data_IF_368377868851
#
_entry.id   IF_368377868851
#
_cell.length_a   1.000
_cell.length_b   1.000
_cell.length_c   1.000
_cell.angle_alpha   90.00
_cell.angle_beta   90.00
_cell.angle_gamma   90.00
#
_symmetry.space_group_name_H-M   'P 1'
#
loop_
_entity.id
_entity.type
_entity.pdbx_description
1 polymer ?
#
# COMPACT_ATOMS: atom_id res chain seq x y z
N UNK A 1 0.83 -30.70 24.72
CA UNK A 1 1.01 -29.48 24.88
C UNK A 1 0.33 -28.94 23.26
N UNK A 2 0.05 -27.84 22.96
CA UNK A 2 -0.41 -27.63 21.32
C UNK A 2 0.43 -26.84 20.99
N UNK A 3 1.38 -27.53 20.10
CA UNK A 3 2.55 -26.74 19.47
C UNK A 3 2.40 -25.94 18.44
N UNK A 4 1.32 -26.21 17.91
CA UNK A 4 0.71 -25.35 16.66
C UNK A 4 1.06 -23.93 16.68
N UNK A 5 0.36 -23.45 17.74
CA UNK A 5 0.45 -21.79 17.97
C UNK A 5 1.64 -21.60 17.82
N UNK A 6 2.58 -22.42 18.66
CA UNK A 6 4.26 -21.59 19.00
C UNK A 6 4.84 -21.80 17.27
N UNK A 7 4.49 -22.90 16.80
CA UNK A 7 5.17 -22.56 15.47
C UNK A 7 4.70 -21.79 14.53
N UNK A 8 3.16 -21.40 15.02
CA UNK A 8 2.82 -20.26 13.44
C UNK A 8 3.45 -18.86 13.77
N UNK A 9 3.74 -18.47 15.85
CA UNK A 9 4.84 -17.67 15.91
C UNK A 9 6.00 -17.66 15.86
N UNK A 10 6.42 -18.73 15.67
CA UNK A 10 8.31 -18.76 15.08
C UNK A 10 8.19 -18.18 13.65
N UNK A 11 6.99 -18.90 12.60
CA UNK A 11 7.34 -18.78 10.88
C UNK A 11 7.12 -17.68 10.95
N UNK A 12 6.08 -16.71 11.46
CA UNK A 12 5.73 -15.30 11.50
C UNK A 12 6.98 -14.51 11.75
N UNK A 13 7.66 -14.66 13.13
CA UNK A 13 8.40 -13.82 13.36
C UNK A 13 9.99 -14.38 12.75
N UNK A 14 10.05 -15.17 12.03
CA UNK A 14 11.18 -15.45 10.86
C UNK A 14 10.77 -14.84 9.71
N UNK A 15 9.64 -14.80 9.14
CA UNK A 15 9.15 -14.15 8.01
C UNK A 15 9.60 -12.56 8.58
N UNK A 16 9.21 -12.00 9.71
CA UNK A 16 9.47 -10.44 9.63
C UNK A 16 10.94 -10.13 10.11
N UNK A 17 11.93 -10.79 10.65
CA UNK A 17 13.54 -11.05 10.96
C UNK A 17 14.15 -11.05 9.37
N UNK A 18 13.39 -11.54 8.22
CA UNK A 18 14.12 -12.10 6.92
C UNK A 18 14.10 -10.64 6.32
N UNK A 19 12.60 -9.93 6.63
CA UNK A 19 12.13 -8.98 5.60
C UNK A 19 12.73 -7.68 6.05
N UNK A 20 13.14 -7.28 7.62
CA UNK A 20 13.75 -6.71 8.38
C UNK A 20 15.27 -6.54 7.89
N UNK A 21 15.80 -7.75 7.77
CA UNK A 21 17.32 -7.90 7.09
C UNK A 21 17.49 -7.54 6.09
N UNK A 22 16.58 -8.20 4.85
CA UNK A 22 16.80 -7.63 3.98
C UNK A 22 16.55 -6.30 3.41
N UNK A 23 15.84 -5.58 4.04
CA UNK A 23 15.48 -4.11 3.88
C UNK A 23 16.71 -2.94 4.31
N UNK A 24 17.36 -3.80 5.28
CA UNK A 24 18.82 -2.97 5.90
C UNK A 24 19.61 -3.28 5.40
N UNK A 25 19.51 -4.41 4.67
CA UNK A 25 20.82 -4.84 3.84
C UNK A 25 20.59 -3.83 2.25
N UNK A 26 19.58 -3.57 1.73
CA UNK A 26 18.75 -2.83 1.04
C UNK A 26 19.40 -1.35 0.97
N UNK A 27 18.90 -1.00 2.20
CA UNK A 27 19.66 0.49 2.46
C UNK A 27 20.93 0.61 2.71
N UNK A 28 22.18 -0.12 3.16
CA UNK A 28 23.34 0.02 3.10
C UNK A 28 23.94 -0.56 1.91
N UNK A 29 23.33 -1.01 1.10
CA UNK A 29 24.28 -1.21 -0.13
C UNK A 29 23.76 0.09 -1.36
N UNK A 30 22.53 0.15 -1.39
CA UNK A 30 21.82 1.84 -2.15
C UNK A 30 22.75 2.86 -1.37
N UNK A 31 23.35 3.04 -0.31
CA UNK A 31 24.05 3.80 0.16
C UNK A 31 25.65 3.99 -0.39
N UNK A 32 26.18 2.65 -0.38
CA UNK A 32 27.28 2.44 -1.04
C UNK A 32 27.19 3.14 -2.23
N UNK A 33 26.68 2.27 -2.92
CA UNK A 33 26.32 2.63 -4.08
C UNK A 33 26.36 3.74 -4.83
N UNK A 34 25.85 4.90 -3.96
CA UNK A 34 25.56 6.27 -4.18
C UNK A 34 27.13 7.04 -3.73
N UNK A 35 27.69 7.16 -2.87
CA UNK A 35 29.13 7.17 -2.70
C UNK A 35 30.16 6.71 -4.29
N UNK A 36 29.99 5.67 -4.52
CA UNK A 36 30.48 5.42 -6.06
C UNK A 36 30.20 5.90 -6.88
N UNK A 37 28.96 6.67 -6.93
CA UNK A 37 28.09 7.21 -8.17
C UNK A 37 28.24 8.58 -8.13
N UNK A 38 28.37 9.20 -6.65
CA UNK A 38 28.74 10.38 -6.30
C UNK A 38 30.97 11.14 -7.34
N UNK A 39 31.18 10.47 -7.19
CA UNK A 39 32.40 10.04 -7.92
C UNK A 39 32.25 10.66 -9.70
N UNK A 40 31.45 9.46 -9.80
CA UNK A 40 31.29 9.24 -11.75
C UNK A 40 30.65 10.77 -12.02
N UNK A 41 29.58 11.09 -10.97
CA UNK A 41 28.53 12.36 -10.74
C UNK A 41 29.55 14.07 -11.09
N UNK A 42 30.46 13.69 -10.51
CA UNK A 42 31.69 14.76 -10.09
C UNK A 42 32.31 15.14 -11.83
N UNK A 43 32.60 13.82 -12.40
CA UNK A 43 33.41 13.42 -13.68
C UNK A 43 32.61 14.12 -14.58
N UNK A 44 31.52 13.69 -14.58
CA UNK A 44 30.62 14.13 -15.89
C UNK A 44 29.69 15.20 -15.67
N UNK A 45 29.52 15.67 -14.34
CA UNK A 45 28.60 16.74 -14.33
C UNK A 45 29.26 17.58 -13.62
N UNK A 46 30.55 18.19 -13.62
CA UNK A 46 31.39 19.17 -12.75
C UNK A 46 31.02 20.12 -12.31
N UNK A 47 29.91 21.16 -13.32
CA UNK A 47 29.37 22.31 -13.03
C UNK A 47 28.28 22.35 -12.28
N UNK A 48 27.09 21.22 -12.33
CA UNK A 48 26.20 20.76 -11.41
C UNK A 48 26.55 20.14 -9.84
N UNK A 49 28.03 19.55 -10.05
CA UNK A 49 28.84 18.98 -8.88
C UNK A 49 29.01 20.48 -7.92
N UNK A 50 29.65 21.20 -8.69
CA UNK A 50 30.00 22.50 -7.79
C UNK A 50 28.54 23.00 -6.51
N UNK A 51 27.39 22.90 -7.20
CA UNK A 51 26.40 23.32 -6.44
C UNK A 51 26.01 21.98 -5.28
N UNK A 52 26.19 21.02 -5.64
CA UNK A 52 25.77 19.88 -4.63
C UNK A 52 26.65 19.63 -3.98
N UNK A 53 26.24 19.07 -2.50
CA UNK A 53 27.29 18.45 -1.93
C UNK A 53 27.02 17.13 -1.45
N UNK A 54 27.82 16.16 -1.46
CA UNK A 54 27.92 14.66 -1.11
C UNK A 54 26.58 14.29 -0.53
N UNK A 55 26.81 14.47 0.52
CA UNK A 55 25.72 14.33 1.74
C UNK A 55 24.15 14.82 0.91
N UNK A 56 24.02 15.92 0.32
CA UNK A 56 22.47 15.90 -0.37
C UNK A 56 22.14 15.32 -1.51
N UNK A 57 23.60 14.70 -2.77
CA UNK A 57 23.22 13.91 -3.81
C UNK A 57 23.00 12.38 -3.04
N UNK A 58 23.92 12.21 -2.02
CA UNK A 58 23.99 10.71 -1.53
C UNK A 58 22.47 10.72 -0.82
N UNK A 59 21.58 11.76 -0.33
CA UNK A 59 20.04 12.05 0.38
C UNK A 59 19.32 11.55 -0.46
N UNK A 60 19.57 12.40 -1.92
CA UNK A 60 18.76 12.59 -3.18
C UNK A 60 18.78 11.07 -4.05
N UNK A 61 19.74 10.25 -3.94
CA UNK A 61 19.81 9.28 -4.00
C UNK A 61 19.20 8.04 -3.95
N UNK A 62 19.47 7.97 -2.36
CA UNK A 62 18.98 6.77 -1.27
C UNK A 62 17.38 7.14 -1.13
N UNK A 63 17.11 8.32 -1.36
CA UNK A 63 15.16 8.56 -1.69
C UNK A 63 15.05 8.14 -3.09
N UNK A 64 15.37 8.25 -4.01
CA UNK A 64 14.87 7.57 -5.20
C UNK A 64 15.52 6.30 -5.41
N UNK A 65 16.15 5.56 -5.19
CA UNK A 65 16.93 4.25 -4.88
C UNK A 65 16.28 3.46 -3.81
N UNK A 66 15.83 3.76 -2.99
CA UNK A 66 15.72 3.07 -1.64
C UNK A 66 14.82 1.87 -1.98
N UNK A 67 14.71 0.20 -1.27
CA UNK A 67 13.79 -0.76 -1.52
C UNK A 67 12.73 -0.34 -0.32
N UNK A 68 12.15 0.61 -0.93
CA UNK A 68 10.91 1.40 0.03
C UNK A 68 9.64 0.42 -0.31
N UNK A 69 8.88 -0.24 -1.48
CA UNK A 69 8.09 -1.27 -1.59
C UNK A 69 8.21 -2.53 -0.33
N UNK A 70 9.75 -3.18 -0.47
CA UNK A 70 9.56 -4.14 0.23
C UNK A 70 9.94 -3.87 2.32
N UNK A 71 10.01 -2.26 2.41
CA UNK A 71 9.88 -1.91 3.51
C UNK A 71 8.24 -1.72 4.43
N UNK A 72 7.92 -1.30 3.35
CA UNK A 72 6.52 -0.87 3.28
C UNK A 72 5.53 -2.38 3.13
N UNK A 73 6.36 -3.15 2.61
CA UNK A 73 5.31 -4.55 2.78
C UNK A 73 6.06 -5.20 3.99
N UNK A 74 6.84 -5.30 4.51
CA UNK A 74 7.36 -5.86 6.15
C UNK A 74 6.61 -4.95 6.94
N UNK A 75 6.67 -3.67 7.45
CA UNK A 75 5.75 -2.58 7.76
C UNK A 75 4.70 -3.15 8.21
N UNK A 76 3.79 -3.28 6.73
CA UNK A 76 2.72 -3.95 7.22
C UNK A 76 2.15 -5.18 7.68
N UNK A 77 3.07 -6.09 7.01
CA UNK A 77 2.88 -7.81 7.66
C UNK A 77 3.60 -7.60 9.23
N UNK A 78 4.11 -6.87 9.47
CA UNK A 78 4.44 -6.67 11.27
C UNK A 78 3.36 -5.88 11.91
N UNK A 79 2.84 -4.80 11.16
CA UNK A 79 1.92 -4.15 12.03
C UNK A 79 0.10 -5.05 11.48
N UNK A 80 0.35 -5.94 10.74
CA UNK A 80 -0.89 -6.80 10.39
C UNK A 80 -0.87 -8.05 11.57
N UNK A 81 0.70 -8.63 12.37
CA UNK A 81 0.65 -9.31 13.36
C UNK A 81 0.04 -8.98 14.23
N UNK A 82 0.89 -7.07 15.11
CA UNK A 82 0.19 -6.49 16.33
C UNK A 82 -0.55 -6.31 16.19
N UNK A 83 -1.54 -6.16 15.05
CA UNK A 83 -3.11 -5.29 15.13
C UNK A 83 -4.24 -6.97 15.33
N UNK A 84 -3.82 -7.82 14.85
CA UNK A 84 -4.27 -9.32 14.97
C UNK A 84 -5.00 -9.03 16.61
N UNK A 85 -3.76 -9.51 17.88
CA UNK A 85 -5.02 -10.02 18.83
C UNK A 85 -5.11 -8.74 19.44
N UNK A 86 -5.07 -7.11 19.10
CA UNK A 86 -6.18 -6.25 19.36
C UNK A 86 -7.71 -6.84 18.68
N UNK A 87 -7.34 -6.58 17.25
CA UNK A 87 -8.57 -7.08 16.46
C UNK A 87 -9.58 -8.24 17.22
N UNK A 88 -9.01 -9.04 17.23
CA UNK A 88 -9.88 -9.97 17.81
C UNK A 88 -10.59 -9.63 19.36
N UNK A 89 -9.63 -9.46 20.08
CA UNK A 89 -10.40 -8.54 21.19
C UNK A 89 -11.60 -7.20 21.42
N UNK A 90 -11.25 -6.28 20.36
CA UNK A 90 -12.42 -5.39 19.89
C UNK A 90 -13.37 -5.91 19.37
N UNK A 91 -13.04 -7.20 18.61
CA UNK A 91 -14.32 -7.74 17.64
C UNK A 91 -15.29 -8.51 19.20
N UNK A 92 -14.35 -9.89 19.73
CA UNK A 92 -15.11 -10.52 20.40
C UNK A 92 -15.65 -9.37 21.68
N UNK A 93 -15.33 -8.31 22.17
CA UNK A 93 -16.20 -7.25 22.84
C UNK A 93 -17.30 -7.16 22.15
N UNK A 94 -17.29 -6.24 20.73
CA UNK A 94 -18.08 -5.90 19.80
C UNK A 94 -18.90 -6.68 19.67
N UNK A 95 -18.75 -7.96 19.67
CA UNK A 95 -19.92 -9.07 19.69
C UNK A 95 -20.78 -9.09 20.79
N UNK A 96 -19.96 -9.55 21.69
CA UNK A 96 -20.59 -9.84 23.00
C UNK A 96 -22.15 -8.70 23.41
N UNK A 97 -21.34 -7.13 23.59
CA UNK A 97 -21.81 -6.21 23.79
C UNK A 97 -23.13 -5.88 23.24
N UNK A 98 -22.67 -5.92 21.56
CA UNK A 98 -23.35 -5.18 20.42
C UNK A 98 -25.00 -5.98 19.96
N UNK A 99 -23.92 -7.56 19.60
CA UNK A 99 -24.74 -8.69 18.84
C UNK A 99 -25.96 -9.11 19.47
N UNK A 100 -25.17 -9.74 20.80
CA UNK A 100 -25.97 -10.96 21.37
C UNK A 100 -25.85 -10.33 22.78
N UNK A 101 -26.99 -9.57 23.16
CA UNK A 101 -28.18 -9.63 24.13
C UNK A 101 -28.79 -10.30 23.86
N UNK A 102 -28.46 -10.92 25.46
CA UNK A 102 -28.97 -11.50 26.69
C UNK A 102 -30.33 -12.71 25.90
N UNK A 103 -30.58 -13.76 25.82
CA UNK A 103 -31.69 -13.90 25.50
C UNK A 103 -32.89 -14.22 27.03
N UNK A 104 -33.70 -13.60 27.16
CA UNK A 104 -34.50 -13.36 28.34
C UNK A 104 -35.22 -15.47 28.04
N UNK A 105 -34.69 -16.42 28.65
CA UNK A 105 -35.38 -17.33 28.96
C UNK A 105 -37.21 -17.39 29.04
N UNK A 106 -37.60 -16.35 29.16
CA UNK A 106 -39.10 -16.64 29.17
C UNK A 106 -39.57 -15.86 27.83
N UNK A 107 -38.71 -15.73 26.87
CA UNK A 107 -39.36 -14.80 26.05
C UNK A 107 -40.12 -15.63 24.78
N UNK A 108 -41.55 -14.99 24.43
CA UNK A 108 -42.54 -15.47 23.69
C UNK A 108 -42.08 -16.41 22.42
N UNK A 109 -42.58 -17.00 22.36
CA UNK A 109 -42.85 -18.08 21.01
C UNK A 109 -42.78 -16.96 19.87
N UNK A 110 -42.25 -16.88 19.08
CA UNK A 110 -41.76 -15.88 17.91
C UNK A 110 -42.79 -16.06 17.10
N UNK A 111 -43.33 -14.82 17.30
CA UNK A 111 -45.05 -14.59 15.92
C UNK A 111 -44.53 -14.46 14.76
N UNK A 112 -43.21 -13.52 15.01
CA UNK A 112 -42.79 -13.25 13.08
C UNK A 112 -41.49 -13.81 12.71
N UNK A 113 -41.57 -13.87 11.66
CA UNK A 113 -40.28 -13.95 10.33
C UNK A 113 -38.89 -13.13 11.50
N UNK A 114 -39.07 -12.10 11.46
CA UNK A 114 -37.94 -11.69 11.93
C UNK A 114 -37.35 -11.57 13.46
N UNK A 115 -38.78 -12.44 14.10
CA UNK A 115 -38.03 -12.50 15.63
C UNK A 115 -37.59 -13.98 15.59
N UNK A 116 -37.84 -15.16 14.63
CA UNK A 116 -37.35 -16.21 14.18
C UNK A 116 -36.17 -16.70 13.69
N UNK A 117 -35.67 -15.31 13.12
CA UNK A 117 -34.58 -14.79 12.24
C UNK A 117 -33.68 -14.13 13.51
N UNK A 118 -33.76 -13.79 14.26
CA UNK A 118 -32.87 -12.78 15.36
C UNK A 118 -32.96 -14.51 16.30
N UNK A 119 -33.80 -15.14 16.58
CA UNK A 119 -34.06 -16.43 17.54
C UNK A 119 -32.55 -17.15 16.81
N UNK A 120 -32.64 -17.57 15.88
CA UNK A 120 -31.88 -18.69 14.96
C UNK A 120 -30.48 -18.12 15.09
N UNK A 121 -30.44 -16.95 14.88
CA UNK A 121 -28.72 -16.08 15.01
C UNK A 121 -28.32 -16.00 16.62
N UNK A 122 -28.93 -16.30 17.54
CA UNK A 122 -28.73 -16.36 19.05
C UNK A 122 -28.15 -17.68 18.95
N UNK A 123 -28.98 -18.70 18.54
CA UNK A 123 -28.84 -20.26 18.87
C UNK A 123 -27.71 -20.79 18.16
N UNK A 124 -27.47 -20.15 16.92
CA UNK A 124 -26.27 -20.53 16.14
C UNK A 124 -25.67 -19.50 16.24
N UNK A 125 -25.29 -18.98 17.84
CA UNK A 125 -24.15 -18.54 17.83
C UNK A 125 -23.03 -18.85 17.70
N UNK A 126 -22.34 -19.97 17.82
CA UNK A 126 -20.91 -20.47 17.26
C UNK A 126 -20.42 -19.95 15.93
N UNK A 127 -21.45 -20.48 14.99
CA UNK A 127 -21.25 -19.63 13.54
C UNK A 127 -21.12 -18.69 12.86
N UNK A 128 -22.54 -17.89 13.62
CA UNK A 128 -22.42 -16.59 13.28
C UNK A 128 -21.14 -15.72 14.05
N UNK A 129 -20.59 -16.21 15.01
CA UNK A 129 -19.74 -15.51 15.95
C UNK A 129 -18.33 -15.48 15.19
N UNK A 130 -18.21 -16.98 14.67
CA UNK A 130 -16.36 -17.18 14.14
C UNK A 130 -16.96 -16.58 12.01
N UNK A 131 -18.49 -16.14 11.70
CA UNK A 131 -17.88 -15.14 10.82
C UNK A 131 -17.82 -14.29 11.10
N UNK A 132 -18.57 -13.39 11.67
CA UNK A 132 -18.15 -12.08 12.45
C UNK A 132 -16.81 -11.56 12.73
N UNK A 133 -16.13 -12.79 13.60
CA UNK A 133 -14.41 -12.82 13.38
C UNK A 133 -13.98 -12.83 12.27
N UNK A 134 -13.79 -13.63 11.43
CA UNK A 134 -13.72 -13.89 10.55
C UNK A 134 -13.64 -12.37 8.84
N UNK A 135 -14.76 -11.87 8.94
CA UNK A 135 -14.37 -11.18 8.04
C UNK A 135 -13.82 -9.74 8.76
N UNK A 136 -14.71 -9.27 10.37
CA UNK A 136 -13.67 -8.44 10.89
C UNK A 136 -12.42 -8.52 11.11
N UNK A 137 -11.81 -10.03 11.24
CA UNK A 137 -10.71 -9.80 10.76
C UNK A 137 -9.61 -9.43 9.83
N UNK A 138 -10.26 -9.82 8.38
CA UNK A 138 -9.83 -9.56 6.98
C UNK A 138 -10.00 -7.75 6.76
N UNK A 139 -11.26 -7.43 7.77
CA UNK A 139 -11.69 -6.20 7.33
C UNK A 139 -10.53 -5.08 8.30
N UNK A 140 -10.35 -5.41 8.94
CA UNK A 140 -8.77 -4.95 10.46
C UNK A 140 -7.67 -5.50 9.05
N UNK A 141 -7.08 -6.20 8.63
CA UNK A 141 -6.09 -6.53 7.88
C UNK A 141 -6.47 -5.41 6.27
N UNK A 142 -7.29 -5.06 5.88
CA UNK A 142 -7.79 -4.26 4.65
C UNK A 142 -7.59 -2.88 5.31
N UNK A 143 -8.17 -2.55 6.44
CA UNK A 143 -7.32 -1.30 7.30
C UNK A 143 -5.96 -1.24 6.73
N UNK A 144 -5.32 -2.09 7.34
CA UNK A 144 -3.69 -2.05 7.69
C UNK A 144 -3.49 -1.44 6.44
N UNK A 145 -3.39 -2.45 5.04
CA UNK A 145 -3.17 -2.67 3.86
C UNK A 145 -3.86 -1.09 3.05
N UNK A 146 -4.89 -0.85 3.07
CA UNK A 146 -5.47 0.82 3.13
C UNK A 146 -4.69 1.59 3.67
N UNK A 147 -4.32 1.67 5.05
CA UNK A 147 -3.48 2.87 5.49
C UNK A 147 -1.78 3.05 4.95
N UNK A 148 -1.39 1.76 4.84
CA UNK A 148 0.26 1.34 4.68
C UNK A 148 -0.18 1.90 2.91
N UNK A 149 -0.59 1.18 1.71
CA UNK A 149 -0.60 1.80 0.84
C UNK A 149 -1.00 3.48 0.62
N UNK A 150 -1.76 4.05 1.38
CA UNK A 150 -1.96 5.21 1.15
C UNK A 150 -0.40 6.16 1.94
N UNK A 151 0.17 5.34 2.56
CA UNK A 151 1.29 5.93 3.05
C UNK A 151 2.35 6.06 1.58
N UNK A 152 2.48 4.69 1.28
CA UNK A 152 3.35 4.68 0.36
C UNK A 152 3.21 5.53 -0.57
N UNK A 153 2.28 6.01 -1.13
CA UNK A 153 1.65 6.66 -2.34
C UNK A 153 1.58 8.21 -1.90
N UNK A 154 1.73 8.49 -0.55
CA UNK A 154 1.60 10.09 -0.29
C UNK A 154 3.45 10.37 -0.39
N UNK A 155 4.34 9.63 -0.50
CA UNK A 155 5.81 10.30 -0.24
C UNK A 155 5.63 9.70 -1.70
N UNK A 156 5.46 10.61 -2.80
CA UNK A 156 5.81 10.34 -3.92
C UNK A 156 7.54 10.69 -4.29
N UNK A 157 7.97 9.66 -4.81
CA UNK A 157 9.33 9.72 -5.05
C UNK A 157 9.76 10.45 -6.25
N UNK A 158 9.75 11.99 -6.17
CA UNK A 158 10.21 12.65 -7.15
C UNK A 158 11.53 11.90 -7.89
N UNK A 159 12.08 11.72 -9.08
CA UNK A 159 13.05 11.45 -9.89
C UNK A 159 14.59 12.30 -9.46
N UNK A 160 15.66 11.00 -9.33
CA UNK A 160 16.33 11.79 -8.86
C UNK A 160 17.14 13.52 -9.26
N UNK A 161 16.55 14.02 -10.38
CA UNK A 161 16.80 14.81 -11.46
C UNK A 161 16.42 15.96 -10.16
N UNK A 162 14.55 15.93 -10.35
CA UNK A 162 14.01 16.83 -9.89
C UNK A 162 14.62 17.37 -8.37
N UNK A 163 15.17 16.65 -7.42
CA UNK A 163 15.67 16.10 -6.20
C UNK A 163 16.87 16.97 -6.07
N UNK A 164 17.87 16.74 -6.84
CA UNK A 164 18.65 17.39 -7.04
C UNK A 164 18.81 19.11 -7.57
N UNK A 165 17.81 19.18 -8.48
CA UNK A 165 17.55 20.47 -9.02
C UNK A 165 16.66 21.65 -8.09
N UNK A 166 15.60 20.74 -7.21
CA UNK A 166 15.08 21.63 -5.70
C UNK A 166 15.98 22.01 -5.36
N UNK A 167 17.72 20.98 -4.74
CA UNK A 167 18.85 21.61 -3.81
C UNK A 167 19.47 22.31 -4.45
N UNK A 168 19.65 22.46 -5.86
CA UNK A 168 20.58 23.23 -6.51
C UNK A 168 19.72 24.89 -6.36
N UNK A 169 18.62 24.82 -6.52
CA UNK A 169 17.73 25.75 -6.66
C UNK A 169 17.27 26.19 -8.15
N UNK A 170 17.32 25.13 -8.71
CA UNK A 170 17.37 25.25 -10.77
C UNK A 170 15.48 25.32 -10.35
N UNK A 171 14.95 26.37 -11.78
CA UNK A 171 13.78 26.04 -12.28
C UNK A 171 13.15 24.99 -11.92
N UNK A 172 12.15 24.30 -11.80
CA UNK A 172 11.45 23.22 -11.81
C UNK A 172 11.68 22.51 -13.06
N UNK A 173 11.31 21.31 -13.45
CA UNK A 173 11.27 20.77 -14.50
C UNK A 173 10.07 21.38 -15.11
N UNK A 174 10.10 21.35 -16.37
CA UNK A 174 8.62 21.87 -16.74
C UNK A 174 7.89 21.19 -16.52
N UNK A 175 7.03 20.79 -15.42
CA UNK A 175 5.64 19.99 -15.44
C UNK A 175 4.60 20.46 -16.25
N UNK A 176 5.25 20.77 -17.70
CA UNK A 176 4.73 20.10 -18.75
C UNK A 176 3.92 19.16 -19.12
N UNK A 177 2.74 18.56 -19.48
CA UNK A 177 2.38 17.44 -19.35
C UNK A 177 3.15 16.43 -20.07
N UNK A 178 4.80 15.62 -19.58
CA UNK A 178 5.08 15.21 -20.10
C UNK A 178 4.33 13.73 -19.26
N UNK A 179 3.43 13.07 -19.44
CA UNK A 179 3.16 12.73 -19.77
C UNK A 179 3.34 12.19 -21.25
N UNK A 180 4.47 10.52 -21.26
CA UNK A 180 5.17 10.35 -22.77
C UNK A 180 4.43 10.55 -23.49
N UNK A 181 4.67 12.24 -24.14
CA UNK A 181 4.16 13.18 -25.52
C UNK A 181 3.50 11.15 -26.52
N UNK A 182 2.26 11.16 -25.84
CA UNK A 182 1.76 10.02 -26.29
C UNK A 182 2.06 9.52 -27.82
N UNK A 183 2.77 8.45 -27.83
CA UNK A 183 3.03 8.08 -29.78
C UNK A 183 1.65 8.04 -30.28
N UNK A 184 1.46 9.33 -31.85
CA UNK A 184 0.60 9.74 -32.46
C UNK A 184 0.06 8.24 -33.10
N UNK A 185 0.32 7.12 -33.15
CA UNK A 185 -0.29 5.81 -33.34
C UNK A 185 -1.32 5.33 -31.97
N UNK A 186 -1.36 5.30 -31.02
CA UNK A 186 -1.67 4.81 -29.75
C UNK A 186 -3.47 5.25 -29.41
N UNK A 187 -4.40 4.38 -30.38
CA UNK A 187 -5.86 5.08 -29.98
C UNK A 187 -6.52 5.48 -28.56
N UNK A 188 -6.00 5.20 -27.49
CA UNK A 188 -6.39 5.38 -26.06
C UNK A 188 -5.76 6.35 -25.80
N UNK A 189 -6.92 7.43 -25.19
CA UNK A 189 -7.11 8.59 -24.48
C UNK A 189 -7.36 8.15 -23.03
N UNK A 190 -6.63 8.79 -22.08
CA UNK A 190 -7.19 9.00 -20.87
C UNK A 190 -7.93 10.01 -19.85
N UNK A 191 -9.21 9.46 -19.95
CA UNK A 191 -9.96 10.32 -19.71
C UNK A 191 -10.23 10.17 -18.09
N UNK A 192 -11.48 10.87 -17.55
CA UNK A 192 -11.20 11.00 -16.29
C UNK A 192 -11.94 9.76 -15.70
N UNK A 193 -12.77 8.95 -16.52
CA UNK A 193 -13.20 7.57 -15.90
C UNK A 193 -12.41 6.37 -16.78
N UNK A 194 -10.44 7.07 -17.05
CA UNK A 194 -9.90 5.62 -17.12
C UNK A 194 -9.75 5.85 -18.51
N UNK A 195 -8.89 4.63 -18.97
CA UNK A 195 -8.28 5.25 -20.90
C UNK A 195 -9.34 4.72 -21.74
N UNK A 196 -9.58 5.89 -22.46
CA UNK A 196 -10.77 5.22 -23.22
C UNK A 196 -10.39 5.45 -25.02
N UNK A 197 -11.37 4.89 -25.81
CA UNK A 197 -10.92 4.83 -27.19
C UNK A 197 -11.03 6.42 -28.03
N UNK A 198 -10.20 6.76 -28.59
CA UNK A 198 -10.11 8.18 -29.15
C UNK A 198 -11.55 7.76 -30.48
N UNK A 199 -12.76 8.50 -29.72
CA UNK A 199 -13.68 8.52 -30.83
C UNK A 199 -14.11 9.03 -32.16
N UNK A 200 -12.57 10.23 -32.38
CA UNK A 200 -12.16 10.24 -33.41
C UNK A 200 -11.43 9.50 -34.37
N UNK A 201 -10.93 8.70 -34.11
CA UNK A 201 -9.98 7.22 -34.84
C UNK A 201 -11.40 5.95 -35.97
N UNK A 202 -12.27 6.42 -35.15
CA UNK A 202 -13.62 5.55 -35.88
C UNK A 202 -13.99 5.82 -36.81
N UNK A 203 -13.67 7.48 -37.47
CA UNK A 203 -14.54 8.08 -38.41
C UNK A 203 -13.27 7.89 -39.61
N UNK A 204 -14.06 6.93 -40.90
CA UNK A 204 -12.85 6.97 -41.81
C UNK A 204 -12.92 8.53 -43.09
N UNK A 205 -11.45 8.60 -42.61
CA UNK A 205 -11.13 9.93 -43.42
C UNK A 205 -11.64 9.39 -45.05
N UNK A 206 -13.05 10.34 -45.28
CA UNK A 206 -13.66 10.45 -46.88
C UNK A 206 -12.78 11.33 -47.21
N UNK A 207 -12.16 10.54 -48.08
CA UNK A 207 -10.90 10.94 -49.33
C UNK A 207 -11.26 12.17 -49.74
N UNK A 208 -10.49 13.25 -49.80
CA UNK A 208 -10.70 14.09 -51.04
C UNK A 208 -10.41 13.23 -52.29
N UNK A 209 -11.16 13.04 -52.86
CA UNK A 209 -11.25 12.82 -54.79
C UNK A 209 -10.96 14.28 -55.07
N UNK A 210 -9.26 13.97 -55.97
CA UNK A 210 -9.23 15.37 -56.67
C UNK A 210 -9.31 14.98 -57.94
#
# INVERSE_FOLDING_TARGET
MNTGPMIALGLIALILIVGIIRTLVGYWVVHRDAAEEWLVFQTNNSKQADKTSEEQFTQAYTRAHSPRGLAFATGALAVAALVTPLAVMALTFIYANVIVQEVDPNAPIATTIAEEVRRQLRTDGPLVYSFFLFFGLIGSWGGVAYVTARLFYRDDTAPIEENLRKIRGDAPLSTGKAGRKRPSWSPLVRGDAGLTLDKNLSKPKKGKEN
#
